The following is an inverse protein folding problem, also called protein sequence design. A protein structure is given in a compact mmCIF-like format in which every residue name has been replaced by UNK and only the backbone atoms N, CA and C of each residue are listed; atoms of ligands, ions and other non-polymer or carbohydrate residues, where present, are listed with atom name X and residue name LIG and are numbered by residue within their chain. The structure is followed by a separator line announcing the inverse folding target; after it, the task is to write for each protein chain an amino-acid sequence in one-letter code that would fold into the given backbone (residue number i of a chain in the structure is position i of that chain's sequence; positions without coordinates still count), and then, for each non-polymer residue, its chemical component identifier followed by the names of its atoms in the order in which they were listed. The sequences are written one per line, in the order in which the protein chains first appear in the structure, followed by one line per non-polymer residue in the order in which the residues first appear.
data_IF_788563538730
#
_entry.id   IF_788563538730
#
_cell.length_a   1.000
_cell.length_b   1.000
_cell.length_c   1.000
_cell.angle_alpha   90.00
_cell.angle_beta   90.00
_cell.angle_gamma   90.00
#
_symmetry.space_group_name_H-M   'P 1'
#
loop_
_entity.id
_entity.type
_entity.pdbx_description
1 polymer ?
#
# COMPACT_ATOMS: atom_id res chain seq x y z
N UNK A 1 -13.12 3.21 3.73
CA UNK A 1 -11.81 1.61 3.72
C UNK A 1 -12.10 0.73 2.87
N UNK A 2 -10.47 0.17 1.96
CA UNK A 2 -10.41 -0.62 1.36
C UNK A 2 -11.02 -1.94 2.21
N UNK A 3 -11.55 -3.20 0.93
CA UNK A 3 -11.30 -4.30 1.68
C UNK A 3 -9.78 -5.29 2.01
N UNK A 4 -10.01 -5.61 2.99
CA UNK A 4 -8.39 -5.75 3.77
C UNK A 4 -8.07 -6.67 2.37
N UNK A 5 -8.22 -7.34 1.96
CA UNK A 5 -7.97 -8.41 0.73
C UNK A 5 -6.89 -7.71 -0.18
N UNK A 6 -7.87 -6.38 -1.01
CA UNK A 6 -7.32 -5.21 -1.68
C UNK A 6 -5.89 -5.31 -1.63
N UNK A 7 -5.61 -4.80 -0.15
CA UNK A 7 -4.22 -4.35 0.38
C UNK A 7 -3.20 -5.26 0.24
N UNK A 8 -3.55 -6.88 -0.24
CA UNK A 8 -2.35 -7.75 -0.62
C UNK A 8 -1.62 -7.73 -2.06
N UNK A 9 -0.76 -8.53 -2.25
CA UNK A 9 -0.23 -8.60 -3.43
C UNK A 9 -1.07 -9.11 -4.73
N UNK A 10 -1.28 -8.18 -5.75
CA UNK A 10 -1.54 -8.46 -7.44
C UNK A 10 -0.84 -8.69 -8.14
N UNK A 11 -1.07 -9.75 -8.89
CA UNK A 11 -0.65 -10.51 -10.16
C UNK A 11 -1.29 -10.00 -11.44
N UNK A 12 -0.80 -9.49 -12.59
CA UNK A 12 -1.82 -9.26 -13.59
C UNK A 12 -0.64 -9.54 -14.77
N UNK A 13 -1.31 -9.42 -15.67
CA UNK A 13 -0.75 -9.56 -16.82
C UNK A 13 -1.36 -9.02 -18.52
N UNK A 14 -0.94 -8.70 -19.61
CA UNK A 14 -2.32 -8.11 -20.30
C UNK A 14 -2.03 -9.20 -21.41
N UNK A 15 -2.97 -9.75 -22.06
CA UNK A 15 -3.19 -10.30 -23.62
C UNK A 15 -4.22 -9.95 -24.00
N UNK A 16 -4.33 -10.54 -25.29
CA UNK A 16 -5.33 -10.37 -26.38
C UNK A 16 -6.02 -11.46 -26.79
N UNK A 17 -6.01 -12.63 -26.12
CA UNK A 17 -6.99 -13.64 -26.42
C UNK A 17 -8.05 -13.30 -26.48
N UNK A 18 -8.84 -13.31 -27.67
CA UNK A 18 -10.51 -13.05 -27.60
C UNK A 18 -11.46 -13.98 -26.69
N UNK A 19 -12.13 -13.16 -26.39
CA UNK A 19 -13.15 -13.72 -25.59
C UNK A 19 -13.49 -14.71 -25.44
N UNK A 20 -13.91 -15.54 -26.66
CA UNK A 20 -14.11 -16.64 -27.36
C UNK A 20 -13.13 -17.61 -27.62
N UNK A 21 -11.70 -17.51 -27.31
CA UNK A 21 -10.46 -17.97 -27.39
C UNK A 21 -10.32 -18.47 -25.80
N UNK A 22 -10.01 -17.32 -24.97
CA UNK A 22 -10.09 -17.45 -23.51
C UNK A 22 -11.05 -19.07 -22.63
N UNK A 23 -12.41 -18.14 -23.63
CA UNK A 23 -13.71 -19.44 -23.11
C UNK A 23 -13.22 -20.81 -23.29
N UNK A 24 -13.20 -20.74 -24.75
CA UNK A 24 -13.40 -22.19 -25.40
C UNK A 24 -11.99 -22.71 -25.22
N UNK A 25 -10.57 -22.24 -25.28
CA UNK A 25 -9.83 -22.84 -25.23
C UNK A 25 -8.60 -22.78 -24.18
N UNK A 26 -8.82 -22.18 -22.77
CA UNK A 26 -8.38 -22.12 -21.53
C UNK A 26 -8.82 -22.60 -20.08
N UNK A 27 -10.13 -21.37 -20.14
CA UNK A 27 -11.00 -20.98 -19.56
C UNK A 27 -12.39 -21.43 -19.38
N UNK A 28 -12.82 -22.68 -20.15
CA UNK A 28 -14.62 -23.16 -20.54
C UNK A 28 -15.25 -22.88 -19.18
N UNK A 29 -14.43 -22.97 -18.21
CA UNK A 29 -15.85 -22.95 -16.79
C UNK A 29 -14.99 -21.55 -15.75
N UNK A 30 -15.42 -20.31 -16.93
CA UNK A 30 -14.80 -19.15 -15.41
C UNK A 30 -15.37 -19.41 -14.21
N UNK A 31 -16.76 -20.02 -13.97
CA UNK A 31 -17.38 -20.39 -12.54
C UNK A 31 -16.22 -21.27 -11.68
N UNK A 32 -15.77 -22.03 -12.46
CA UNK A 32 -14.67 -23.41 -11.53
C UNK A 32 -13.93 -22.82 -11.44
N UNK A 33 -12.85 -21.96 -12.70
CA UNK A 33 -11.66 -21.30 -12.28
C UNK A 33 -12.00 -20.46 -10.78
N UNK A 34 -13.22 -19.37 -10.60
CA UNK A 34 -13.24 -18.43 -9.77
C UNK A 34 -13.27 -19.29 -8.26
N UNK A 35 -14.07 -20.53 -8.15
CA UNK A 35 -14.27 -21.21 -7.25
C UNK A 35 -12.53 -22.20 -6.95
N UNK A 36 -11.98 -22.75 -7.90
CA UNK A 36 -10.31 -23.09 -7.40
C UNK A 36 -9.76 -22.14 -6.87
N UNK A 37 -9.56 -20.84 -7.30
CA UNK A 37 -8.93 -19.49 -6.98
C UNK A 37 -9.00 -19.13 -5.67
N UNK A 38 -10.40 -18.75 -5.26
CA UNK A 38 -11.65 -18.88 -3.95
C UNK A 38 -11.15 -19.88 -2.49
N UNK A 39 -11.32 -21.03 -3.51
CA UNK A 39 -10.85 -22.32 -2.57
C UNK A 39 -9.28 -22.23 -1.73
N UNK A 40 -8.41 -21.50 -3.10
CA UNK A 40 -7.24 -21.95 -2.59
C UNK A 40 -6.99 -19.92 -1.90
N UNK A 41 -8.21 -19.53 -1.42
CA UNK A 41 -7.71 -18.05 -1.16
C UNK A 41 -7.12 -16.90 -1.73
N UNK A 42 -7.50 -16.78 -2.82
CA UNK A 42 -6.77 -15.71 -4.08
C UNK A 42 -8.61 -15.33 -4.62
N UNK A 43 -8.61 -14.41 -5.27
CA UNK A 43 -9.34 -13.38 -5.49
C UNK A 43 -9.25 -12.82 -7.01
N UNK A 44 -10.34 -12.66 -7.62
CA UNK A 44 -10.53 -12.62 -9.01
C UNK A 44 -10.79 -11.44 -9.33
N UNK A 45 -9.99 -10.70 -10.09
CA UNK A 45 -10.98 -9.03 -10.62
C UNK A 45 -10.54 -9.05 -12.25
N UNK A 46 -11.37 -8.73 -12.44
CA UNK A 46 -11.67 -8.48 -14.24
C UNK A 46 -11.58 -7.56 -14.59
N UNK A 47 -10.79 -7.18 -15.45
CA UNK A 47 -10.76 -5.41 -16.55
C UNK A 47 -12.33 -5.48 -17.26
N UNK A 48 -12.66 -4.43 -17.34
CA UNK A 48 -14.30 -3.96 -18.02
C UNK A 48 -13.20 -2.50 -18.86
N UNK A 49 -13.47 -2.54 -20.35
CA UNK A 49 -13.50 -1.32 -20.60
C UNK A 49 -15.29 -0.45 -20.95
N UNK A 50 -14.85 0.96 -21.11
CA UNK A 50 -16.70 1.45 -20.98
C UNK A 50 -17.02 1.49 -22.71
N UNK A 51 -16.08 1.62 -23.63
CA UNK A 51 -16.24 1.01 -24.83
C UNK A 51 -16.87 -0.08 -25.39
N UNK A 52 -17.91 0.30 -25.54
CA UNK A 52 -18.71 -1.15 -26.33
C UNK A 52 -18.60 -1.39 -28.11
N UNK A 53 -18.24 -2.56 -28.58
CA UNK A 53 -18.14 -3.24 -29.90
C UNK A 53 -19.63 -2.79 -30.84
N UNK A 54 -19.05 -1.96 -31.40
CA UNK A 54 -20.24 -1.58 -32.32
C UNK A 54 -20.44 -2.91 -33.49
N UNK A 55 -21.46 -3.73 -33.00
CA UNK A 55 -21.73 -5.01 -33.44
C UNK A 55 -23.62 -5.57 -33.61
N UNK A 56 -24.23 -5.35 -34.55
CA UNK A 56 -25.36 -6.07 -34.34
C UNK A 56 -25.62 -7.69 -33.99
N UNK A 57 -26.32 -7.91 -32.87
CA UNK A 57 -26.46 -9.42 -32.46
C UNK A 57 -25.14 -9.55 -31.02
N UNK A 58 -24.49 -8.69 -31.13
CA UNK A 58 -23.57 -8.57 -29.42
C UNK A 58 -24.68 -8.19 -28.52
N UNK A 59 -25.02 -8.83 -27.61
CA UNK A 59 -26.09 -8.05 -26.82
C UNK A 59 -26.53 -6.90 -26.28
N UNK A 60 -25.13 -6.70 -25.20
CA UNK A 60 -24.69 -5.45 -24.74
C UNK A 60 -24.87 -4.19 -25.87
N UNK A 61 -24.51 -4.47 -27.13
CA UNK A 61 -24.59 -3.25 -28.03
C UNK A 61 -26.20 -3.46 -28.43
N UNK A 62 -27.20 -4.47 -28.61
CA UNK A 62 -28.09 -4.55 -28.93
C UNK A 62 -29.02 -4.17 -27.56
N UNK A 63 -28.85 -3.94 -26.51
CA UNK A 63 -29.38 -3.67 -25.13
C UNK A 63 -29.32 -2.22 -24.62
N UNK A 64 -27.84 -2.34 -25.28
CA UNK A 64 -27.44 -0.32 -24.87
C UNK A 64 -28.42 0.75 -26.12
N UNK A 65 -28.47 -0.33 -26.70
CA UNK A 65 -28.80 0.41 -28.45
C UNK A 65 -30.69 1.05 -28.35
N UNK A 66 -31.27 -0.31 -27.59
CA UNK A 66 -32.77 0.12 -27.24
C UNK A 66 -32.89 1.10 -26.16
N UNK A 67 -32.03 1.21 -25.38
CA UNK A 67 -32.38 1.66 -23.61
C UNK A 67 -31.63 3.50 -24.02
N UNK A 68 -30.86 3.36 -24.92
CA UNK A 68 -30.26 4.97 -25.25
C UNK A 68 -29.37 5.48 -24.31
N UNK A 69 -28.23 4.55 -23.92
CA UNK A 69 -27.15 5.01 -23.00
C UNK A 69 -26.09 5.23 -24.15
N UNK A 70 -25.89 5.16 -25.26
CA UNK A 70 -24.99 6.22 -25.98
C UNK A 70 -24.44 7.44 -25.92
N UNK A 71 -23.80 7.94 -26.14
CA UNK A 71 -22.89 8.98 -26.40
C UNK A 71 -23.51 9.55 -28.02
N UNK A 72 -24.16 10.13 -27.58
CA UNK A 72 -24.86 11.03 -28.98
C UNK A 72 -24.34 11.56 -29.35
N UNK A 73 -24.16 12.03 -31.06
CA UNK A 73 -23.80 12.99 -32.23
C UNK A 73 -24.23 14.22 -31.95
N UNK A 74 -24.26 15.77 -32.05
CA UNK A 74 -25.09 16.77 -32.60
C UNK A 74 -26.53 16.23 -33.52
N UNK A 75 -26.15 15.54 -34.46
CA UNK A 75 -27.09 14.35 -35.02
C UNK A 75 -27.93 13.48 -34.56
N UNK A 76 -27.67 13.04 -33.38
CA UNK A 76 -28.69 12.57 -32.62
C UNK A 76 -28.48 11.16 -33.14
N UNK A 77 -27.46 10.45 -33.63
CA UNK A 77 -26.85 9.58 -33.92
C UNK A 77 -25.94 8.68 -32.97
N UNK A 78 -25.46 7.71 -32.11
CA UNK A 78 -24.60 7.14 -31.55
C UNK A 78 -22.94 7.79 -31.76
N UNK A 79 -22.15 7.41 -31.05
CA UNK A 79 -20.86 7.85 -31.26
C UNK A 79 -20.49 6.61 -31.40
N UNK A 80 -19.72 6.58 -32.74
CA UNK A 80 -18.88 5.11 -33.31
C UNK A 80 -17.60 5.80 -33.49
N UNK A 81 -16.91 4.83 -32.67
CA UNK A 81 -15.23 5.78 -32.87
C UNK A 81 -14.36 5.30 -34.18
N UNK A 82 -14.82 4.14 -34.65
CA UNK A 82 -14.00 4.38 -36.18
C UNK A 82 -14.44 5.28 -37.29
N UNK A 83 -15.86 5.97 -37.03
CA UNK A 83 -16.10 7.01 -37.98
C UNK A 83 -14.79 8.06 -38.20
N UNK A 84 -14.61 8.85 -37.02
CA UNK A 84 -13.79 9.38 -36.07
C UNK A 84 -12.50 9.29 -36.97
N UNK A 85 -11.76 7.99 -36.93
CA UNK A 85 -10.07 7.34 -37.04
C UNK A 85 -10.45 7.82 -38.75
N UNK A 86 -11.36 7.45 -39.37
CA UNK A 86 -11.11 7.34 -40.63
C UNK A 86 -11.17 9.16 -41.47
N UNK A 87 -11.54 10.41 -40.17
CA UNK A 87 -11.00 11.32 -40.52
C UNK A 87 -9.82 12.07 -40.76
N UNK A 88 -8.32 10.93 -39.78
CA UNK A 88 -7.48 11.08 -39.83
C UNK A 88 -7.38 11.47 -38.68
N UNK A 89 -8.20 11.55 -37.37
CA UNK A 89 -8.03 11.58 -36.36
C UNK A 89 -6.83 10.38 -35.53
N UNK A 90 -5.82 11.14 -35.12
CA UNK A 90 -4.57 10.05 -34.84
C UNK A 90 -5.06 9.56 -33.36
N UNK A 91 -6.08 9.89 -32.27
CA UNK A 91 -6.44 9.42 -31.11
C UNK A 91 -7.76 9.69 -30.27
N UNK A 92 -8.68 9.28 -29.92
CA UNK A 92 -9.45 9.80 -29.19
C UNK A 92 -9.50 9.63 -27.00
N UNK A 93 -9.57 11.33 -26.88
CA UNK A 93 -9.54 11.29 -25.38
C UNK A 93 -10.94 10.76 -25.12
N UNK A 94 -11.16 9.85 -24.15
CA UNK A 94 -12.81 9.40 -22.90
C UNK A 94 -12.01 10.14 -22.28
N UNK A 95 -13.02 11.35 -21.98
CA UNK A 95 -12.78 11.94 -20.81
C UNK A 95 -14.57 12.29 -19.54
N UNK A 96 -13.92 10.67 -18.64
CA UNK A 96 -14.84 10.57 -17.80
C UNK A 96 -14.14 10.45 -16.66
N UNK A 97 -13.39 11.82 -16.18
CA UNK A 97 -12.78 11.46 -14.94
C UNK A 97 -12.95 13.37 -14.45
N UNK A 98 -13.68 14.28 -15.32
CA UNK A 98 -14.08 15.67 -14.76
C UNK A 98 -14.90 15.99 -13.49
N UNK A 99 -14.59 16.36 -12.36
CA UNK A 99 -15.87 16.96 -12.11
C UNK A 99 -16.08 18.23 -12.21
N UNK A 100 -17.00 18.47 -13.57
CA UNK A 100 -17.66 19.33 -14.01
C UNK A 100 -18.16 20.10 -13.45
N UNK A 101 -17.91 20.62 -12.60
CA UNK A 101 -18.56 22.02 -11.73
C UNK A 101 -19.43 23.13 -12.62
N UNK A 102 -20.48 22.32 -12.97
CA UNK A 102 -21.47 23.32 -14.07
C UNK A 102 -21.96 24.49 -13.82
N UNK A 103 -22.22 24.85 -12.83
CA UNK A 103 -22.34 26.07 -12.44
C UNK A 103 -21.55 27.48 -12.36
N UNK A 104 -19.86 27.15 -12.91
CA UNK A 104 -19.51 28.29 -13.12
C UNK A 104 -19.41 28.88 -14.94
N UNK A 105 -19.32 30.00 -14.95
CA UNK A 105 -19.12 30.33 -16.21
C UNK A 105 -17.50 29.95 -17.34
N UNK A 106 -16.69 29.22 -16.53
CA UNK A 106 -15.51 28.58 -16.87
C UNK A 106 -15.92 27.19 -17.17
N UNK A 107 -17.06 26.88 -16.52
CA UNK A 107 -17.05 25.38 -16.41
C UNK A 107 -15.65 24.20 -16.13
N UNK A 108 -14.53 25.16 -15.16
CA UNK A 108 -13.52 24.77 -14.62
C UNK A 108 -13.29 25.16 -13.17
N UNK A 109 -11.87 24.82 -12.74
CA UNK A 109 -11.27 25.47 -11.73
C UNK A 109 -11.07 27.07 -12.35
N UNK A 110 -11.07 28.39 -11.29
CA UNK A 110 -10.41 28.98 -11.56
C UNK A 110 -9.14 29.67 -12.80
N UNK A 111 -9.11 30.22 -14.07
CA UNK A 111 -7.87 30.80 -14.74
C UNK A 111 -6.68 31.01 -13.86
N UNK A 112 -6.88 31.13 -12.34
CA UNK A 112 -5.83 31.64 -11.54
C UNK A 112 -5.30 30.55 -11.12
N UNK A 113 -5.59 29.46 -10.59
CA UNK A 113 -5.22 27.89 -10.49
C UNK A 113 -4.22 27.25 -11.21
N UNK A 114 -2.42 27.80 -10.37
CA UNK A 114 -1.47 26.96 -10.82
C UNK A 114 -1.71 25.78 -10.65
N UNK A 115 -1.71 24.59 -11.40
CA UNK A 115 -1.10 23.45 -11.48
C UNK A 115 0.68 23.26 -11.59
N UNK A 116 0.66 23.15 -10.82
CA UNK A 116 2.50 22.74 -11.30
C UNK A 116 2.74 20.82 -11.02
N UNK A 117 2.44 20.59 -11.82
CA UNK A 117 2.44 19.03 -12.37
C UNK A 117 3.66 18.98 -12.46
N UNK A 118 4.79 18.03 -11.88
CA UNK A 118 6.39 17.82 -11.99
C UNK A 118 6.09 16.41 -12.86
N UNK A 119 7.11 16.06 -13.90
CA UNK A 119 7.21 14.26 -14.06
C UNK A 119 7.67 13.44 -12.99
N UNK A 120 7.31 13.53 -12.03
CA UNK A 120 7.89 12.88 -10.97
C UNK A 120 6.81 11.85 -10.23
N UNK A 121 6.96 10.59 -10.17
CA UNK A 121 6.43 10.05 -9.00
C UNK A 121 4.81 10.06 -8.52
N UNK A 122 3.74 9.67 -9.17
CA UNK A 122 2.60 10.04 -9.62
C UNK A 122 1.99 9.76 -8.10
N UNK A 123 2.36 8.94 -7.39
CA UNK A 123 1.56 7.64 -6.18
C UNK A 123 1.34 8.79 -4.89
N UNK A 124 2.46 10.03 -4.90
CA UNK A 124 2.22 10.69 -3.69
C UNK A 124 1.30 11.78 -4.44
N UNK A 125 1.45 12.67 -5.22
CA UNK A 125 0.27 13.34 -5.88
C UNK A 125 -1.15 13.29 -6.16
N UNK A 126 -1.37 11.62 -6.23
CA UNK A 126 -2.58 11.24 -5.93
C UNK A 126 -2.84 11.17 -4.77
N UNK A 127 -2.08 10.76 -3.39
CA UNK A 127 -2.47 10.66 -2.03
C UNK A 127 -2.67 12.20 -2.00
N UNK A 128 -1.93 13.00 -2.15
CA UNK A 128 -2.86 14.95 -2.17
C UNK A 128 -3.54 15.42 -2.77
N UNK A 129 -4.23 14.50 -3.70
CA UNK A 129 -5.54 14.64 -4.57
C UNK A 129 -6.46 13.73 -3.98
N UNK A 130 -6.32 12.99 -3.09
CA UNK A 130 -7.32 12.49 -2.10
C UNK A 130 -7.88 11.10 -2.14
N UNK A 131 -6.73 10.17 -3.36
CA UNK A 131 -6.90 8.60 -3.69
C UNK A 131 -5.48 8.29 -3.06
N UNK A 132 -5.87 7.90 -1.97
CA UNK A 132 -4.91 7.22 -1.02
C UNK A 132 -4.65 5.43 -1.27
N UNK A 133 -4.98 5.00 -2.05
CA UNK A 133 -5.12 3.47 -2.49
C UNK A 133 -4.46 3.70 -4.09
N UNK A 134 -3.24 3.78 -3.90
CA UNK A 134 -2.58 4.31 -5.48
C UNK A 134 -1.21 3.13 -5.28
N UNK A 135 -0.39 3.22 -6.26
CA UNK A 135 0.54 2.47 -6.51
C UNK A 135 0.60 2.41 -8.30
N UNK A 136 2.26 1.89 -8.74
CA UNK A 136 2.72 1.65 -10.51
C UNK A 136 2.84 0.26 -10.63
N UNK A 137 2.79 -0.17 -11.72
CA UNK A 137 2.78 -1.26 -12.17
C UNK A 137 4.41 -1.90 -11.47
N UNK A 138 4.35 -2.92 -11.16
CA UNK A 138 5.88 -3.31 -10.68
C UNK A 138 6.41 -4.15 -11.58
N UNK A 139 7.84 -3.76 -11.99
CA UNK A 139 8.35 -4.51 -12.98
C UNK A 139 8.09 -3.27 -14.04
N UNK A 140 7.76 -2.48 -14.06
CA UNK A 140 7.19 -1.54 -15.45
C UNK A 140 6.05 -2.45 -16.70
N UNK A 141 5.48 -1.60 -16.82
CA UNK A 141 4.10 -2.04 -17.65
C UNK A 141 4.44 -2.03 -19.42
N UNK A 142 5.34 -1.41 -19.84
CA UNK A 142 5.63 -1.22 -21.48
C UNK A 142 7.91 -2.06 -21.08
N UNK A 143 7.46 -2.57 -22.32
CA UNK A 143 9.37 -3.21 -22.34
C UNK A 143 9.79 -4.47 -21.38
N UNK A 144 11.00 -4.71 -21.22
CA UNK A 144 11.30 -5.74 -20.44
C UNK A 144 11.97 -4.90 -19.17
N UNK A 145 11.90 -5.85 -18.22
CA UNK A 145 12.25 -5.56 -16.74
C UNK A 145 13.81 -6.75 -16.78
N UNK A 146 14.86 -5.90 -16.07
CA UNK A 146 15.88 -6.73 -15.88
C UNK A 146 15.52 -7.73 -14.39
N UNK A 147 16.34 -8.81 -14.21
CA UNK A 147 16.60 -9.76 -12.99
C UNK A 147 16.72 -8.48 -11.92
N UNK A 148 17.49 -7.64 -11.80
CA UNK A 148 18.26 -6.78 -10.76
C UNK A 148 16.67 -5.11 -10.57
N UNK A 149 16.43 -4.95 -11.54
CA UNK A 149 15.03 -3.63 -11.60
C UNK A 149 13.97 -4.98 -11.20
N UNK A 150 13.90 -6.03 -11.34
CA UNK A 150 12.04 -6.23 -11.26
C UNK A 150 12.53 -6.49 -9.47
N UNK A 151 13.62 -7.12 -8.94
CA UNK A 151 13.86 -7.20 -7.61
C UNK A 151 13.40 -5.84 -6.55
N UNK A 152 14.17 -4.68 -7.48
CA UNK A 152 14.44 -3.78 -6.74
C UNK A 152 12.83 -3.00 -6.80
N UNK A 153 12.10 -2.80 -7.62
CA UNK A 153 10.93 -2.99 -8.12
C UNK A 153 10.03 -3.57 -7.20
N UNK A 154 9.77 -4.65 -6.84
CA UNK A 154 9.83 -5.93 -5.97
C UNK A 154 9.51 -5.13 -4.43
N UNK A 155 10.74 -5.14 -4.33
CA UNK A 155 11.05 -4.34 -3.02
C UNK A 155 10.61 -2.89 -2.24
N UNK A 156 10.32 -1.76 -3.39
CA UNK A 156 9.42 -0.13 -2.72
C UNK A 156 8.62 -0.84 -3.23
N UNK A 157 7.99 -1.56 -4.33
CA UNK A 157 6.51 -1.46 -4.82
C UNK A 157 6.01 -2.08 -3.66
N UNK A 158 6.18 -3.10 -2.76
CA UNK A 158 5.41 -3.77 -1.76
C UNK A 158 5.41 -3.05 -0.37
N UNK A 159 6.11 -1.99 -0.67
CA UNK A 159 5.56 -0.65 0.49
C UNK A 159 4.70 0.46 -0.24
N UNK A 160 3.96 0.05 -1.23
CA UNK A 160 3.25 1.02 -1.72
C UNK A 160 1.82 0.83 -1.33
N UNK A 161 1.09 1.79 -1.35
CA UNK A 161 -0.70 1.59 -0.73
C UNK A 161 -1.34 0.54 -1.59
N UNK A 162 -1.56 0.24 -2.72
CA UNK A 162 -1.38 -0.61 -3.94
C UNK A 162 -0.50 -0.80 -4.40
N UNK A 163 -0.26 -2.36 -4.71
CA UNK A 163 0.94 -3.40 -4.73
C UNK A 163 0.62 -4.42 -5.26
N UNK A 164 0.69 -4.22 -7.50
CA UNK A 164 0.63 -5.25 -8.41
C UNK A 164 2.10 -5.33 -9.33
N UNK A 165 2.28 -5.98 -9.40
CA UNK A 165 3.07 -6.51 -10.56
C UNK A 165 1.90 -6.92 -11.99
N UNK A 166 2.54 -6.05 -13.06
CA UNK A 166 1.92 -5.93 -14.14
C UNK A 166 2.91 -5.65 -15.68
N UNK A 167 2.52 -6.70 -16.20
CA UNK A 167 3.27 -6.23 -17.87
C UNK A 167 2.26 -6.01 -18.96
N UNK A 168 2.63 -5.51 -19.92
CA UNK A 168 2.17 -5.62 -21.34
C UNK A 168 2.34 -6.91 -22.14
N UNK A 169 1.66 -7.22 -23.61
CA UNK A 169 1.93 -8.27 -24.02
C UNK A 169 3.41 -7.96 -24.67
N UNK A 170 3.96 -9.29 -25.32
CA UNK A 170 4.75 -9.44 -26.03
C UNK A 170 6.28 -9.05 -25.08
N UNK A 171 6.44 -8.72 -23.70
CA UNK A 171 7.58 -8.56 -22.83
C UNK A 171 7.61 -10.12 -22.36
N UNK A 172 9.20 -10.53 -21.98
CA UNK A 172 9.20 -11.26 -21.13
C UNK A 172 8.23 -11.40 -19.89
N UNK A 173 7.95 -12.61 -18.72
CA UNK A 173 7.49 -12.88 -18.09
C UNK A 173 8.14 -12.21 -17.29
N UNK A 174 7.01 -11.51 -16.30
CA UNK A 174 7.32 -10.35 -15.15
C UNK A 174 6.71 -11.00 -13.71
N UNK A 175 6.25 -12.11 -13.53
CA UNK A 175 5.92 -13.02 -12.46
C UNK A 175 7.41 -12.94 -11.48
N UNK A 176 6.73 -12.90 -9.97
CA UNK A 176 8.09 -12.69 -9.14
C UNK A 176 9.21 -13.99 -9.61
N UNK A 177 9.11 -15.09 -9.85
CA UNK A 177 9.42 -16.22 -9.77
C UNK A 177 10.40 -16.66 -11.56
N UNK A 178 10.12 -15.39 -12.53
CA UNK A 178 10.38 -15.29 -13.99
C UNK A 178 12.05 -14.79 -13.89
N UNK A 179 12.31 -14.56 -12.76
CA UNK A 179 13.59 -13.86 -13.15
C UNK A 179 14.59 -14.35 -12.61
N UNK A 180 14.56 -15.83 -11.81
CA UNK A 180 15.53 -17.02 -11.35
C UNK A 180 15.58 -16.57 -10.20
N UNK A 181 16.42 -17.79 -9.45
CA UNK A 181 16.17 -17.14 -7.92
C UNK A 181 16.58 -16.33 -6.61
N UNK A 182 17.61 -15.42 -7.32
CA UNK A 182 17.63 -14.51 -6.39
C UNK A 182 16.68 -13.34 -6.38
N UNK A 183 16.14 -13.10 -7.64
CA UNK A 183 14.99 -12.37 -7.53
C UNK A 183 13.67 -12.76 -7.26
N UNK A 184 13.56 -14.35 -7.20
CA UNK A 184 12.43 -14.51 -6.82
C UNK A 184 12.33 -14.25 -5.15
N UNK A 185 13.70 -14.70 -4.45
CA UNK A 185 14.29 -14.58 -2.70
C UNK A 185 13.80 -13.02 -2.45
N UNK A 186 14.76 -11.91 -3.26
CA UNK A 186 14.57 -10.52 -3.36
C UNK A 186 12.42 -10.49 -2.88
N UNK A 187 12.13 -11.05 -4.12
CA UNK A 187 10.32 -10.90 -3.86
C UNK A 187 9.93 -11.09 -2.93
N UNK A 188 10.29 -12.19 -2.46
CA UNK A 188 9.88 -13.46 -1.45
C UNK A 188 9.87 -12.14 -0.08
N UNK A 189 11.49 -11.95 0.19
CA UNK A 189 11.03 -11.16 1.10
C UNK A 189 10.79 -9.34 1.25
N UNK A 190 10.71 -9.10 0.03
CA UNK A 190 9.45 -8.04 0.01
C UNK A 190 7.91 -8.19 0.39
N UNK A 191 7.86 -9.03 -0.08
CA UNK A 191 6.19 -9.21 0.12
C UNK A 191 6.29 -9.72 1.67
N UNK A 192 7.15 -10.94 2.00
CA UNK A 192 7.11 -11.15 3.54
C UNK A 192 7.15 -9.64 4.34
N UNK A 193 7.97 -8.65 3.81
CA UNK A 193 7.72 -7.00 5.05
C UNK A 193 6.26 -6.96 4.85
N UNK A 194 5.72 -6.70 3.55
CA UNK A 194 4.42 -6.24 3.63
C UNK A 194 3.51 -6.87 4.13
N UNK A 195 2.83 -8.06 4.03
CA UNK A 195 2.45 -9.20 4.82
C UNK A 195 2.36 -8.48 6.55
N UNK A 196 3.80 -9.15 6.86
CA UNK A 196 4.08 -8.42 8.41
C UNK A 196 3.69 -7.46 8.67
N UNK A 197 4.08 -6.06 7.84
CA UNK A 197 3.12 -4.55 7.73
C UNK A 197 1.91 -4.57 7.73
N UNK A 198 0.81 -5.34 7.29
CA UNK A 198 -0.68 -5.48 7.14
C UNK A 198 -1.68 -4.59 8.21
N UNK A 199 -1.52 -5.21 9.11
CA UNK A 199 -2.21 -4.68 10.36
C UNK A 199 -1.29 -3.46 10.49
N UNK A 200 -0.85 -2.48 10.20
CA UNK A 200 -0.44 -1.22 10.51
C UNK A 200 -0.56 -0.62 9.07
N UNK A 201 -0.46 -1.21 7.74
CA UNK A 201 -1.04 -0.98 6.60
C UNK A 201 -2.20 0.01 6.69
N UNK A 202 -3.01 -1.50 6.94
CA UNK A 202 -4.61 -1.56 7.66
C UNK A 202 -5.20 -0.27 8.48
N UNK A 203 -4.09 0.00 9.43
CA UNK A 203 -4.83 0.93 10.08
C UNK A 203 -4.29 2.39 9.12
N UNK A 204 -3.49 2.84 8.58
CA UNK A 204 -3.26 4.09 7.66
C UNK A 204 -4.35 4.17 7.04
N UNK A 205 -4.93 2.94 6.41
CA UNK A 205 -6.13 2.75 5.32
C UNK A 205 -7.46 4.12 6.47
N UNK A 206 -7.44 3.49 8.10
CA UNK A 206 -8.85 4.51 8.46
C UNK A 206 -8.36 5.48 9.02
N UNK A 207 -7.05 5.65 9.43
CA UNK A 207 -6.71 7.09 9.56
C UNK A 207 -6.61 8.11 8.68
N UNK A 208 -6.42 7.75 6.83
CA UNK A 208 -6.95 8.16 5.94
C UNK A 208 -8.33 8.85 6.09
N UNK A 209 -9.10 7.51 6.18
CA UNK A 209 -10.57 7.69 5.86
C UNK A 209 -10.92 8.74 7.14
N UNK A 210 -10.51 8.74 8.38
CA UNK A 210 -11.04 9.59 9.20
C UNK A 210 -10.64 11.08 9.42
N UNK A 211 -9.19 10.93 8.68
CA UNK A 211 -8.94 12.40 8.84
C UNK A 211 -7.97 13.05 7.40
N UNK A 212 -8.14 12.37 6.80
CA UNK A 212 -7.89 12.46 5.27
C UNK A 212 -6.26 13.19 4.95
N UNK A 213 -5.50 12.47 5.77
CA UNK A 213 -3.84 12.06 5.77
C UNK A 213 -3.81 10.88 5.23
N UNK A 214 -2.77 11.03 3.90
CA UNK A 214 -2.25 10.01 2.81
C UNK A 214 -2.04 8.81 3.54
N UNK A 215 -2.20 7.60 2.95
CA UNK A 215 -1.19 6.33 3.35
C UNK A 215 0.37 6.58 3.87
N UNK A 216 0.54 6.85 2.36
CA UNK A 216 1.73 7.07 1.52
C UNK A 216 2.06 8.73 1.44
N UNK A 217 3.01 8.96 2.17
CA UNK A 217 3.62 11.03 2.03
C UNK A 217 4.68 11.12 1.57
N UNK A 218 4.84 12.27 0.75
CA UNK A 218 6.40 12.86 0.49
C UNK A 218 6.94 12.97 2.06
N UNK A 219 8.37 12.40 1.56
CA UNK A 219 9.08 12.67 2.92
C UNK A 219 9.23 13.75 3.61
N UNK A 220 8.91 15.22 3.32
CA UNK A 220 9.04 16.56 3.62
C UNK A 220 7.62 16.78 4.77
N UNK A 221 6.51 15.96 4.85
CA UNK A 221 5.50 15.49 5.44
C UNK A 221 6.40 15.42 7.06
N UNK A 222 7.29 15.02 7.23
CA UNK A 222 7.99 14.80 8.68
C UNK A 222 8.82 16.06 9.20
N UNK A 223 9.09 17.17 8.27
CA UNK A 223 9.13 18.42 8.56
C UNK A 223 8.86 19.20 7.61
N UNK A 224 7.54 19.71 6.99
CA UNK A 224 7.32 20.71 6.42
C UNK A 224 8.26 22.40 6.05
N UNK A 225 8.75 22.84 7.35
CA UNK A 225 9.81 23.59 7.22
C UNK A 225 11.06 23.56 6.23
N UNK A 226 11.71 21.96 6.58
CA UNK A 226 12.86 21.61 5.75
C UNK A 226 12.69 21.89 4.47
N UNK A 227 12.53 22.88 3.29
CA UNK A 227 12.97 22.80 1.87
C UNK A 227 13.93 21.40 1.33
N UNK A 228 15.12 20.85 2.41
CA UNK A 228 15.85 19.86 1.29
C UNK A 228 14.91 18.97 1.30
N UNK A 229 14.00 18.69 2.31
CA UNK A 229 13.20 17.32 2.05
C UNK A 229 12.84 16.86 1.10
N UNK A 230 11.73 18.60 0.13
CA UNK A 230 11.00 18.51 -1.04
C UNK A 230 11.54 17.82 -1.98
N UNK A 231 12.89 17.86 -2.27
CA UNK A 231 13.65 17.28 -3.15
C UNK A 231 14.14 15.66 -3.17
N UNK A 232 13.67 14.84 -2.50
CA UNK A 232 13.87 13.51 -1.83
C UNK A 232 12.54 12.61 -2.57
N UNK A 233 13.63 12.39 -3.66
CA UNK A 233 12.54 11.25 -4.79
C UNK A 233 12.67 10.28 -4.41
N UNK A 234 13.75 9.52 -3.91
CA UNK A 234 14.19 8.58 -3.04
C UNK A 234 13.34 7.99 -1.96
N UNK A 235 12.89 8.39 -1.48
CA UNK A 235 12.32 8.03 -0.25
C UNK A 235 10.62 8.62 0.19
N UNK A 236 9.89 7.83 1.21
CA UNK A 236 8.92 8.25 1.25
C UNK A 236 8.31 8.11 2.52
N UNK A 237 7.60 8.61 3.48
CA UNK A 237 6.42 8.00 4.57
C UNK A 237 5.65 7.13 4.32
N UNK A 238 5.49 5.88 5.35
CA UNK A 238 4.36 5.33 5.00
C UNK A 238 3.76 5.26 6.95
N UNK A 239 3.08 6.48 7.14
CA UNK A 239 2.94 6.66 8.11
C UNK A 239 4.29 7.63 8.90
N UNK A 240 4.43 6.45 10.06
CA UNK A 240 5.77 6.58 10.87
C UNK A 240 6.67 6.11 10.25
N UNK A 241 6.61 5.36 9.51
CA UNK A 241 7.93 4.54 8.91
C UNK A 241 9.09 5.21 7.72
N UNK A 242 9.84 6.06 7.59
CA UNK A 242 10.42 6.41 6.46
C UNK A 242 11.25 5.24 5.76
N UNK A 243 10.82 5.09 4.80
CA UNK A 243 11.02 4.25 3.65
C UNK A 243 11.80 4.76 2.57
N UNK A 244 13.30 4.08 2.78
CA UNK A 244 14.28 4.59 1.91
C UNK A 244 14.39 3.85 0.41
N UNK A 245 14.95 3.96 -0.49
CA UNK A 245 15.26 3.28 -2.06
C UNK A 245 16.30 3.54 -2.49
N UNK A 246 17.03 2.48 -2.84
CA UNK A 246 17.67 3.17 -4.37
C UNK A 246 17.00 3.36 -5.63
N UNK A 247 17.15 4.57 -6.27
CA UNK A 247 17.17 4.74 -7.62
C UNK A 247 17.43 4.91 -8.40
N UNK A 248 18.94 4.52 -7.94
CA UNK A 248 20.17 4.40 -9.24
C UNK A 248 21.02 3.47 -9.68
N UNK A 249 20.67 3.55 -11.37
CA UNK A 249 21.30 2.41 -11.92
C UNK A 249 22.33 1.63 -10.75
N UNK A 250 22.77 0.48 -10.54
CA UNK A 250 23.89 -0.30 -10.23
C UNK A 250 24.88 0.31 -8.88
N UNK A 251 23.86 1.05 -8.24
CA UNK A 251 23.94 1.03 -6.55
C UNK A 251 22.95 0.59 -5.66
N UNK A 252 23.34 -0.20 -4.96
CA UNK A 252 22.65 -0.64 -3.67
C UNK A 252 22.72 0.07 -2.58
N UNK A 253 21.93 -0.08 -1.29
CA UNK A 253 20.98 0.71 -0.49
C UNK A 253 22.39 1.38 0.26
N UNK A 254 23.23 -0.18 0.57
CA UNK A 254 24.69 -0.15 1.25
C UNK A 254 25.57 1.14 0.68
N UNK A 255 24.93 1.65 -0.62
CA UNK A 255 26.09 2.90 -0.86
C UNK A 255 25.27 4.27 -1.02
N UNK A 256 24.18 4.42 -1.08
CA UNK A 256 23.66 5.56 -0.05
C UNK A 256 23.98 6.32 0.68
N UNK A 257 23.87 7.43 0.93
CA UNK A 257 23.82 8.58 1.33
C UNK A 257 22.26 8.90 2.04
N UNK A 258 21.71 8.74 2.84
CA UNK A 258 20.35 8.71 3.39
C UNK A 258 20.25 10.08 3.84
N UNK A 259 19.51 10.91 3.56
CA UNK A 259 19.54 12.35 4.35
C UNK A 259 17.93 11.95 4.71
N UNK A 260 18.14 11.66 6.23
CA UNK A 260 17.26 11.57 7.65
C UNK A 260 16.68 13.17 7.43
N UNK A 261 15.36 13.43 8.07
CA UNK A 261 14.73 14.46 8.80
C UNK A 261 15.00 14.35 10.09
N UNK A 262 15.07 15.85 10.79
CA UNK A 262 15.44 15.99 11.82
C UNK A 262 14.52 15.15 13.47
N UNK A 263 15.13 14.61 14.02
CA UNK A 263 14.40 13.79 14.83
C UNK A 263 14.76 12.47 15.06
N UNK A 264 14.47 11.58 16.09
CA UNK A 264 15.13 10.07 16.30
C UNK A 264 14.50 9.62 14.75
N UNK A 265 15.15 8.94 14.14
CA UNK A 265 14.98 7.50 13.38
C UNK A 265 15.90 6.58 13.36
N UNK A 266 14.92 5.25 13.80
CA UNK A 266 15.73 4.10 14.25
C UNK A 266 15.40 3.06 13.09
N UNK A 267 16.82 2.94 12.67
CA UNK A 267 17.07 1.64 11.44
C UNK A 267 15.97 0.46 11.87
N UNK A 268 15.41 -0.04 11.14
CA UNK A 268 15.00 -2.30 11.88
C UNK A 268 15.15 -2.70 10.42
N UNK A 269 14.28 -3.83 10.09
CA UNK A 269 14.64 -5.22 9.17
C UNK A 269 14.12 -6.20 9.67
N UNK A 270 13.77 -7.50 8.79
CA UNK A 270 13.28 -8.31 9.42
C UNK A 270 14.56 -9.65 9.67
N UNK A 271 15.54 -9.23 10.01
CA UNK A 271 16.36 -10.20 9.53
C UNK A 271 16.61 -10.76 8.07
N UNK A 272 16.07 -9.68 7.14
CA UNK A 272 16.13 -9.82 5.94
C UNK A 272 16.88 -9.18 4.98
N UNK A 273 17.98 -8.30 5.33
CA UNK A 273 18.68 -7.61 5.26
C UNK A 273 19.39 -7.76 3.47
N UNK A 274 18.85 -7.07 2.58
CA UNK A 274 19.52 -7.37 0.71
C UNK A 274 19.53 -5.85 0.06
N UNK A 275 20.64 -5.95 -0.44
CA UNK A 275 20.87 -4.37 -0.91
C UNK A 275 19.77 -3.54 -1.88
N UNK A 276 18.82 -4.50 -2.19
CA UNK A 276 17.68 -4.36 -3.54
C UNK A 276 16.72 -4.36 -2.19
N UNK A 277 16.36 -4.55 -1.35
CA UNK A 277 15.44 -4.11 -0.56
C UNK A 277 15.53 -2.72 -0.05
N UNK A 278 14.37 -2.21 0.45
CA UNK A 278 14.39 -0.26 1.22
C UNK A 278 15.02 -0.72 2.41
N UNK A 279 15.42 0.37 3.01
CA UNK A 279 15.42 0.83 4.33
C UNK A 279 14.30 1.02 4.87
N UNK A 280 14.25 0.48 5.99
CA UNK A 280 13.17 1.24 7.08
C UNK A 280 13.47 1.96 7.98
N UNK A 281 13.06 2.78 9.03
CA UNK A 281 13.34 3.83 9.97
C UNK A 281 12.11 4.16 10.64
N UNK A 282 11.85 3.89 11.82
CA UNK A 282 10.79 4.19 12.54
C UNK A 282 11.47 5.56 13.24
N UNK A 283 10.11 6.30 12.88
CA UNK A 283 10.63 7.74 13.83
C UNK A 283 9.94 7.38 15.10
N UNK A 284 11.13 8.25 15.76
CA UNK A 284 10.75 8.20 17.60
C UNK A 284 9.59 8.56 18.35
N UNK A 285 8.99 7.95 18.91
CA UNK A 285 7.87 8.70 19.60
C UNK A 285 6.91 7.61 18.70
N UNK A 286 7.06 6.32 18.18
CA UNK A 286 6.09 5.76 17.54
C UNK A 286 6.09 4.16 17.96
N UNK A 287 5.08 3.56 18.03
CA UNK A 287 4.56 1.99 18.12
C UNK A 287 3.86 1.67 16.89
N UNK A 288 4.32 0.86 16.23
CA UNK A 288 3.84 0.09 15.05
C UNK A 288 3.31 -1.63 15.25
N UNK A 289 2.15 -2.32 14.72
CA UNK A 289 2.06 -3.15 14.98
C UNK A 289 2.72 -3.75 13.61
N UNK A 290 2.97 -5.47 14.04
CA UNK A 290 3.08 -6.52 12.96
C UNK A 290 2.68 -7.65 13.58
N UNK A 291 1.78 -7.93 12.46
CA UNK A 291 1.05 -9.59 11.94
C UNK A 291 2.31 -10.38 11.74
N UNK A 292 1.78 -11.75 11.61
CA UNK A 292 2.45 -13.29 11.24
C UNK A 292 2.37 -12.67 9.46
N UNK A 293 3.87 -13.35 8.92
CA UNK A 293 3.99 -13.26 7.18
C UNK A 293 2.53 -14.41 6.57
N UNK A 294 1.17 -13.78 6.33
CA UNK A 294 0.58 -14.74 5.92
C UNK A 294 0.85 -14.93 4.51
N UNK A 295 0.37 -15.83 3.67
CA UNK A 295 0.02 -15.61 2.53
C UNK A 295 -0.55 -15.48 1.62
N UNK A 296 -1.98 -14.97 1.97
CA UNK A 296 -2.93 -14.14 1.98
C UNK A 296 -3.40 -13.78 2.96
N UNK A 297 -3.98 -12.72 3.09
CA UNK A 297 -5.22 -11.80 3.89
C UNK A 297 -6.06 -12.63 4.50
N UNK A 298 -7.18 -13.41 4.06
CA UNK A 298 -7.71 -14.50 3.73
C UNK A 298 -7.78 -15.57 5.41
N UNK A 299 -5.79 -15.66 5.23
CA UNK A 299 -5.29 -16.67 6.96
C UNK A 299 -5.47 -15.67 8.05
N UNK A 300 -5.36 -14.59 8.00
CA UNK A 300 -5.56 -13.55 9.00
C UNK A 300 -6.80 -13.75 10.17
N UNK A 301 -6.18 -14.47 10.99
CA UNK A 301 -7.33 -14.54 12.41
C UNK A 301 -7.04 -13.34 13.94
N UNK A 302 -7.98 -13.07 14.59
CA UNK A 302 -8.00 -11.38 15.07
C UNK A 302 -7.51 -12.51 16.63
N UNK A 303 -7.12 -13.50 17.05
CA UNK A 303 -6.02 -14.04 17.88
C UNK A 303 -5.00 -14.60 17.45
N UNK A 304 -4.64 -14.35 16.39
CA UNK A 304 -2.77 -13.87 15.61
C UNK A 304 -2.35 -13.26 16.85
N UNK A 305 -0.72 -13.84 17.06
CA UNK A 305 0.06 -13.24 17.97
C UNK A 305 0.64 -11.85 17.47
N UNK A 306 0.68 -10.73 17.97
CA UNK A 306 0.96 -9.70 17.48
C UNK A 306 2.32 -9.08 17.70
N UNK A 307 3.09 -8.28 17.21
CA UNK A 307 4.46 -7.76 17.68
C UNK A 307 4.50 -6.17 17.81
N UNK A 308 4.40 -5.42 18.87
CA UNK A 308 4.37 -3.92 18.60
C UNK A 308 5.71 -3.28 18.66
N UNK A 309 6.24 -2.94 17.69
CA UNK A 309 7.70 -2.30 17.24
C UNK A 309 7.73 -0.94 18.15
N UNK A 310 8.42 -0.59 19.01
CA UNK A 310 8.78 0.54 19.79
C UNK A 310 9.73 1.49 19.07
N UNK A 311 9.99 2.38 19.06
CA UNK A 311 10.82 3.47 18.94
C UNK A 311 10.47 4.47 19.92
N UNK A 312 11.40 4.58 20.78
CA UNK A 312 10.75 5.86 21.72
C UNK A 312 11.44 7.04 21.50
N UNK A 313 10.81 8.81 21.39
CA UNK A 313 11.37 9.27 21.54
C UNK A 313 12.39 10.22 22.51
N UNK A 314 12.98 11.64 22.04
CA UNK A 314 13.53 12.08 23.12
C UNK A 314 13.36 12.22 24.72
N UNK A 315 11.84 12.11 24.97
CA UNK A 315 11.50 12.12 25.92
C UNK A 315 10.67 10.75 26.85
N UNK A 316 11.66 9.79 26.40
CA UNK A 316 11.31 8.30 26.46
C UNK A 316 9.98 8.22 26.42
N UNK A 317 8.85 8.41 25.40
CA UNK A 317 8.12 8.22 25.21
C UNK A 317 7.53 7.27 23.70
N UNK A 318 6.53 6.65 23.79
CA UNK A 318 5.83 6.34 22.48
C UNK A 318 4.79 5.87 22.46
N UNK A 319 3.94 6.29 21.18
CA UNK A 319 2.21 6.03 20.95
C UNK A 319 2.19 5.20 19.90
N UNK A 320 0.94 4.84 19.46
CA UNK A 320 0.21 3.87 18.40
C UNK A 320 -0.97 3.93 18.78
N UNK A 321 -1.72 3.32 17.36
CA UNK A 321 -2.72 3.02 17.09
C UNK A 321 -2.85 1.74 16.46
N UNK A 322 -3.69 0.87 17.04
CA UNK A 322 -4.26 -0.39 16.13
C UNK A 322 -5.38 -0.57 15.54
N UNK A 323 -6.14 -0.52 14.49
CA UNK A 323 -7.18 -0.79 13.60
C UNK A 323 -7.87 -1.99 13.07
N UNK A 324 -8.89 -2.63 14.03
CA UNK A 324 -9.23 -4.23 13.72
C UNK A 324 -10.51 -4.54 13.18
N UNK A 325 -11.38 -4.88 12.18
CA UNK A 325 -12.93 -5.31 12.07
C UNK A 325 -12.44 -6.53 11.19
N UNK A 326 -14.37 -6.69 10.61
CA UNK A 326 -13.90 -8.01 9.36
C UNK A 326 -12.92 -7.90 8.01
N UNK A 327 -12.47 -6.85 8.46
CA UNK A 327 -11.90 -6.68 6.44
C UNK A 327 -13.03 -6.44 5.49
N UNK A 328 -14.23 -6.83 5.46
CA UNK A 328 -15.00 -6.51 4.85
C UNK A 328 -15.09 -4.81 3.65
N UNK A 329 -14.81 -4.02 4.84
CA UNK A 329 -14.78 -2.61 3.98
C UNK A 329 -16.30 -2.12 4.47
N UNK A 330 -16.91 -2.78 5.25
CA UNK A 330 -18.02 -1.49 5.87
C UNK A 330 -18.32 -1.47 7.34
N UNK A 331 -17.88 -2.80 8.36
CA UNK A 331 -18.35 -2.47 9.50
C UNK A 331 -17.99 -1.38 10.13
N UNK A 332 -16.74 -0.87 9.89
CA UNK A 332 -16.20 0.13 10.58
C UNK A 332 -17.56 1.36 10.81
N UNK A 333 -18.57 1.34 9.44
CA UNK A 333 -19.88 2.41 9.50
C UNK A 333 -20.56 2.58 10.19
N UNK A 334 -20.72 1.13 10.97
CA UNK A 334 -21.88 0.69 11.86
C UNK A 334 -20.92 0.80 13.37
N UNK A 335 -19.84 1.21 13.56
CA UNK A 335 -19.26 0.88 14.87
C UNK A 335 -18.59 -0.14 15.24
N UNK A 336 -18.60 -1.47 13.73
CA UNK A 336 -18.32 -2.99 14.75
C UNK A 336 -16.45 -2.88 13.76
N UNK A 337 -15.73 -1.65 14.51
CA UNK A 337 -14.63 -2.12 14.59
C UNK A 337 -14.12 -1.99 16.33
N UNK A 338 -12.45 -2.52 16.16
CA UNK A 338 -11.72 -2.09 17.90
C UNK A 338 -10.66 -1.09 16.84
N UNK A 339 -10.18 0.11 17.73
CA UNK A 339 -9.46 1.06 17.83
C UNK A 339 -8.57 0.57 19.25
N UNK A 340 -7.71 0.32 19.29
CA UNK A 340 -6.80 -0.06 20.24
C UNK A 340 -5.19 0.96 20.37
N UNK A 341 -5.76 2.33 21.19
CA UNK A 341 -4.36 2.71 21.45
C UNK A 341 -3.44 2.69 22.39
N UNK A 342 -2.01 2.34 22.35
CA UNK A 342 -0.78 2.09 22.59
C UNK A 342 0.15 3.23 23.07
N UNK A 343 0.49 3.15 24.86
CA UNK A 343 1.31 4.48 24.71
C UNK A 343 2.68 3.70 25.38
N UNK A 344 4.27 4.16 25.16
CA UNK A 344 5.13 3.52 25.91
C UNK A 344 5.75 4.50 26.73
N UNK A 345 6.34 4.43 27.89
CA UNK A 345 7.05 5.24 28.49
C UNK A 345 7.85 5.18 29.59
N UNK A 346 9.10 5.08 29.37
CA UNK A 346 10.49 5.20 30.41
C UNK A 346 10.05 5.73 31.41
N UNK A 347 10.21 4.91 32.56
CA UNK A 347 10.22 5.58 34.25
C UNK A 347 11.60 4.85 34.52
N UNK A 348 12.32 5.67 34.98
CA UNK A 348 13.91 5.15 35.25
C UNK A 348 14.41 4.45 34.71
N UNK A 349 14.51 3.05 34.34
CA UNK A 349 14.64 1.98 34.09
C UNK A 349 14.01 1.01 33.13
N UNK A 350 12.65 1.41 34.03
CA UNK A 350 11.92 0.47 32.67
C UNK A 350 10.62 0.99 32.12
N UNK A 351 10.45 0.76 30.75
CA UNK A 351 9.68 0.44 30.12
C UNK A 351 8.47 -0.05 29.81
N UNK A 352 7.01 1.14 30.26
CA UNK A 352 5.66 0.43 30.62
C UNK A 352 5.22 0.77 29.05
N UNK A 353 4.39 -0.60 28.63
CA UNK A 353 4.11 -0.81 27.16
C UNK A 353 2.27 -0.94 27.91
N UNK A 354 1.05 0.15 27.43
CA UNK A 354 -0.22 0.02 28.16
C UNK A 354 -1.14 0.15 27.04
N UNK A 355 -2.14 -0.14 27.30
CA UNK A 355 -3.72 0.29 26.36
C UNK A 355 -3.92 1.88 27.14
N UNK A 356 -3.74 2.57 26.36
CA UNK A 356 -4.41 4.09 27.03
C UNK A 356 -5.77 4.53 26.75
N UNK A 357 -6.56 3.73 25.64
CA UNK A 357 -7.92 4.10 25.54
C UNK A 357 -8.19 2.64 24.37
N UNK A 358 -9.45 2.61 24.10
CA UNK A 358 -10.28 1.69 23.28
C UNK A 358 -11.42 2.52 22.72
N UNK A 359 -11.19 2.07 21.29
CA UNK A 359 -12.91 2.67 20.52
C UNK A 359 -13.63 1.58 19.87
N UNK A 360 -14.57 1.63 19.68
CA UNK A 360 -15.96 0.91 18.86
C UNK A 360 -16.35 -0.06 19.63
N UNK A 361 -17.27 -1.11 19.10
CA UNK A 361 -18.06 -2.44 19.32
C UNK A 361 -16.99 -3.13 19.60
N UNK A 362 -16.44 -3.96 18.82
CA UNK A 362 -15.65 -5.12 18.57
C UNK A 362 -14.91 -5.58 19.64
N UNK A 363 -14.90 -6.58 20.42
CA UNK A 363 -14.23 -7.08 21.64
C UNK A 363 -12.80 -7.86 21.34
N UNK A 364 -11.94 -6.55 22.20
CA UNK A 364 -10.52 -7.01 22.32
C UNK A 364 -10.32 -8.32 22.39
N UNK A 365 -9.64 -8.84 21.43
CA UNK A 365 -9.35 -10.69 21.21
C UNK A 365 -8.06 -10.91 22.31
N UNK A 366 -8.33 -12.15 23.09
CA UNK A 366 -7.67 -12.35 23.95
C UNK A 366 -6.40 -13.70 23.02
N UNK A 367 -5.01 -12.61 22.89
CA UNK A 367 -4.23 -13.13 22.24
C UNK A 367 -2.69 -12.58 22.47
N UNK A 368 -1.50 -13.12 22.58
CA UNK A 368 -0.27 -12.62 22.81
C UNK A 368 0.03 -11.55 22.31
N UNK A 369 1.28 -10.40 22.83
CA UNK A 369 1.23 -9.26 22.08
C UNK A 369 2.78 -9.27 22.69
N UNK A 370 3.79 -9.35 21.99
CA UNK A 370 5.34 -9.48 21.46
C UNK A 370 5.34 -8.04 21.73
N UNK A 371 6.08 -7.39 23.08
CA UNK A 371 7.00 -5.68 22.84
C UNK A 371 8.44 -6.14 22.26
N UNK A 372 8.72 -5.34 21.03
CA UNK A 372 9.86 -4.99 20.57
C UNK A 372 10.48 -3.48 20.64
N UNK A 373 11.42 -3.62 21.46
CA UNK A 373 12.11 -2.42 21.96
C UNK A 373 13.03 -2.13 20.15
N UNK A 374 13.01 -0.83 19.90
CA UNK A 374 14.21 -0.73 19.41
C UNK A 374 15.06 0.83 19.94
N UNK A 375 16.62 -0.36 19.56
CA UNK A 375 17.68 0.80 20.62
C UNK A 375 18.22 1.44 19.64
N UNK A 376 18.48 2.43 19.24
CA UNK A 376 18.75 3.55 18.47
C UNK A 376 20.88 2.78 18.31
N UNK A 377 21.01 2.51 17.17
CA UNK A 377 22.84 2.32 17.11
C UNK A 377 23.72 3.40 16.84
N UNK A 378 23.15 4.38 16.70
CA UNK A 378 24.30 5.79 16.65
C UNK A 378 24.19 6.94 18.20
N UNK A 379 25.48 7.45 18.42
CA UNK A 379 25.60 7.97 19.65
C UNK A 379 24.49 8.72 19.84
N UNK A 380 23.43 8.17 20.89
CA UNK A 380 22.68 8.87 21.43
C UNK A 380 23.96 8.66 23.09
N UNK A 381 23.90 9.92 23.84
CA UNK A 381 24.87 10.22 25.15
C UNK A 381 23.68 9.91 25.94
N UNK A 382 23.51 8.35 25.99
CA UNK A 382 22.83 7.75 26.87
C UNK A 382 23.44 8.15 27.90
N UNK A 383 22.56 8.82 29.36
CA UNK A 383 23.24 8.80 30.77
C UNK A 383 24.33 7.26 31.14
N UNK A 384 25.24 7.37 31.89
CA UNK A 384 25.85 6.59 32.26
C UNK A 384 25.09 5.12 32.60
N UNK A 385 24.17 5.27 32.96
CA UNK A 385 23.28 3.66 33.05
C UNK A 385 23.16 2.41 32.01
N UNK A 386 23.32 3.01 30.93
CA UNK A 386 22.85 2.03 29.57
C UNK A 386 23.95 1.68 28.68
N UNK A 387 24.79 2.13 29.24
CA UNK A 387 26.30 1.26 28.13
C UNK A 387 26.56 -0.28 28.60
N UNK A 388 25.01 -0.93 29.27
CA UNK A 388 25.39 -2.61 29.84
C UNK A 388 24.55 -3.39 29.32
N UNK A 389 23.91 -2.94 28.05
CA UNK A 389 22.40 -3.45 27.64
C UNK A 389 22.70 -4.19 26.14
N UNK A 390 23.83 -4.66 25.50
CA UNK A 390 24.61 -5.36 24.44
C UNK A 390 24.18 -6.77 24.66
N UNK A 391 23.67 -7.30 25.81
CA UNK A 391 23.74 -8.71 26.23
C UNK A 391 22.77 -9.25 27.21
N UNK A 392 21.63 -8.99 26.55
CA UNK A 392 20.21 -9.89 27.26
C UNK A 392 18.92 -9.80 26.48
N UNK A 393 18.98 -11.10 25.88
CA UNK A 393 17.29 -11.46 25.16
C UNK A 393 16.98 -11.55 26.23
N UNK A 394 15.84 -11.28 27.44
CA UNK A 394 15.24 -11.42 28.40
C UNK A 394 13.92 -12.07 28.09
N UNK A 395 13.35 -12.95 27.62
CA UNK A 395 11.73 -13.48 28.04
C UNK A 395 11.50 -12.87 28.83
N UNK A 396 9.98 -12.42 28.37
CA UNK A 396 8.93 -11.24 29.33
C UNK A 396 7.92 -11.79 29.20
N UNK A 397 7.81 -12.93 31.36
CA UNK A 397 6.33 -12.90 31.50
C UNK A 397 5.58 -12.33 31.60
N UNK A 398 4.31 -12.29 30.97
CA UNK A 398 3.36 -11.34 31.29
C UNK A 398 2.91 -11.62 32.55
N UNK A 399 3.29 -11.05 33.72
CA UNK A 399 2.19 -11.26 34.79
C UNK A 399 1.05 -10.12 34.54
N UNK A 400 0.00 -10.78 34.69
CA UNK A 400 -1.73 -10.30 34.58
C UNK A 400 -1.68 -9.92 35.93
N UNK A 401 -1.94 -8.27 36.12
CA UNK A 401 -2.03 -7.63 37.02
C UNK A 401 -3.54 -7.70 37.32
N UNK A 402 -4.40 -9.24 38.16
CA UNK A 402 -5.91 -9.09 38.03
C UNK A 402 -6.73 -7.24 38.20
N UNK A 403 -7.50 -7.36 37.19
CA UNK A 403 -8.80 -6.39 37.68
C UNK A 403 -10.05 -7.17 37.34
N UNK A 404 -10.32 -8.04 38.51
CA UNK A 404 -11.74 -8.01 38.69
C UNK A 404 -12.87 -7.02 38.20
N UNK A 405 -13.31 -7.06 37.28
CA UNK A 405 -14.38 -6.60 37.21
C UNK A 405 -15.23 -7.31 36.19
N UNK A 406 -16.67 -7.70 36.05
CA UNK A 406 -17.58 -8.36 34.87
C UNK A 406 -17.73 -8.08 33.97
#
# INVERSE_FOLDING_TARGET
MPQKWSLGYHQRRWSYDSDKRVHEDRFPDPKSLVHDLHHSGFKAIWMLDPGIKDEAGYFVYDTGSKSDVWIQKADGGPFVVKDFISNGVDGIWNDMNEPAVFKSVTKTMPESNIHRGDDELGVFLQGLSGQPLSGPDIGGFGGNATPKLFGRWMGIGAMFPFCRGHSEINTIDHEPWSFGEECEEVCRLALKRRYCLMPYIYTLFYMAHKMGTPVATPTFFADPRDPSLRKLENSFLLGSILVYASTVPNQGLDKLDCTLPKGIWVRFDFDDSHPDLPALYLQGGSIIPLGPPHQHLGEANPIDDLSLLVALDEDGKAEGVIFEDEGDGYGFTRGEYLLTHYVAELQSSVITVRVSKTEGLWKRPKRRLHVQLLLGGGSMKLPSAFQMWKRFLAKTEFRSAGCSEE
#
